data_IF_126059091054
#
_entry.id   IF_126059091054
#
_cell.length_a   1.000
_cell.length_b   1.000
_cell.length_c   1.000
_cell.angle_alpha   90.00
_cell.angle_beta   90.00
_cell.angle_gamma   90.00
#
_symmetry.space_group_name_H-M   'P 1'
#
loop_
_entity.id
_entity.type
_entity.pdbx_description
1 polymer ?
#
# COMPACT_ATOMS: atom_id res chain seq x y z
N UNK A 1 -21.42 48.56 -4.03
CA UNK A 1 -20.39 47.61 -3.51
C UNK A 1 -21.08 46.19 -3.98
N UNK A 2 -20.64 45.92 -5.11
CA UNK A 2 -21.31 44.45 -5.52
C UNK A 2 -20.24 43.27 -4.53
N UNK A 3 -21.01 42.48 -4.09
CA UNK A 3 -20.14 40.98 -3.98
C UNK A 3 -19.91 40.11 -5.29
N UNK A 4 -18.18 40.12 -5.31
CA UNK A 4 -17.84 39.15 -5.95
C UNK A 4 -17.45 38.39 -4.77
N UNK A 5 -18.70 37.29 -4.21
CA UNK A 5 -18.51 36.08 -3.92
C UNK A 5 -18.66 35.04 -5.36
N UNK A 6 -17.12 35.36 -5.55
CA UNK A 6 -16.73 34.41 -6.70
C UNK A 6 -17.49 33.00 -6.97
N UNK A 7 -17.62 32.60 -8.11
CA UNK A 7 -17.74 31.28 -9.10
C UNK A 7 -17.00 30.21 -8.09
N UNK A 8 -15.63 30.20 -7.66
CA UNK A 8 -15.06 29.83 -6.90
C UNK A 8 -15.34 29.38 -5.49
N UNK A 9 -16.22 29.98 -5.13
CA UNK A 9 -16.63 30.12 -3.76
C UNK A 9 -17.64 28.65 -3.72
N UNK A 10 -18.79 28.59 -4.38
CA UNK A 10 -19.66 27.83 -4.52
C UNK A 10 -19.06 26.70 -5.16
N UNK A 11 -18.12 26.57 -6.27
CA UNK A 11 -17.50 25.41 -6.49
C UNK A 11 -16.80 24.74 -5.58
N UNK A 12 -15.96 25.14 -4.91
CA UNK A 12 -15.01 24.58 -3.21
C UNK A 12 -16.37 24.05 -2.32
N UNK A 13 -17.24 24.80 -2.52
CA UNK A 13 -18.35 23.76 -1.36
C UNK A 13 -19.26 23.07 -1.93
N UNK A 14 -18.98 22.79 -2.96
CA UNK A 14 -19.97 21.68 -4.22
C UNK A 14 -19.05 20.30 -4.05
N UNK A 15 -17.54 20.75 -4.12
CA UNK A 15 -16.57 19.45 -3.63
C UNK A 15 -16.15 18.92 -2.40
N UNK A 16 -16.78 20.43 -1.78
CA UNK A 16 -16.33 19.56 -0.04
C UNK A 16 -17.67 18.97 0.38
N UNK A 17 -19.23 19.05 -0.26
CA UNK A 17 -19.86 18.35 0.07
C UNK A 17 -20.15 17.13 -0.43
N UNK A 18 -19.46 16.82 -2.01
CA UNK A 18 -19.92 15.72 -2.37
C UNK A 18 -18.44 14.71 -1.82
N UNK A 19 -17.23 15.02 -1.28
CA UNK A 19 -16.36 14.32 -0.96
C UNK A 19 -16.68 14.27 0.13
N UNK A 20 -17.20 14.74 1.52
CA UNK A 20 -17.78 14.88 2.53
C UNK A 20 -18.78 13.25 2.98
N UNK A 21 -19.50 13.35 1.65
CA UNK A 21 -20.37 12.26 1.74
C UNK A 21 -19.93 10.93 0.86
N UNK A 22 -18.84 11.10 0.20
CA UNK A 22 -18.31 9.97 -0.06
C UNK A 22 -17.48 8.53 0.34
N UNK A 23 -18.00 7.90 0.58
CA UNK A 23 -17.20 6.32 1.01
C UNK A 23 -16.37 5.90 0.39
N UNK A 24 -15.28 5.52 0.71
CA UNK A 24 -14.40 5.17 0.09
C UNK A 24 -14.63 3.47 -0.02
N UNK A 25 -15.29 3.01 1.00
CA UNK A 25 -16.51 1.58 1.43
C UNK A 25 -17.74 1.76 0.78
N UNK A 26 -17.90 0.46 0.13
CA UNK A 26 -19.16 0.18 -1.01
C UNK A 26 -19.91 -0.55 0.67
N UNK A 27 -21.19 -0.59 1.01
CA UNK A 27 -21.52 -0.91 1.90
C UNK A 27 -21.86 -2.44 1.65
N UNK A 28 -21.90 -2.67 0.22
CA UNK A 28 -21.61 -3.89 -0.02
C UNK A 28 -20.55 -4.74 -0.48
N UNK A 29 -19.40 -4.25 0.53
CA UNK A 29 -17.96 -4.47 0.20
C UNK A 29 -17.64 -5.19 1.38
N UNK A 30 -17.76 -6.65 1.33
CA UNK A 30 -17.02 -7.69 1.59
C UNK A 30 -15.54 -7.13 2.20
N UNK A 31 -14.53 -6.45 2.31
CA UNK A 31 -13.35 -6.04 2.45
C UNK A 31 -13.20 -4.57 2.05
N UNK A 32 -13.75 -3.55 3.29
CA UNK A 32 -13.30 -2.34 3.64
C UNK A 32 -11.65 -1.49 3.06
N UNK A 33 -11.37 -0.85 2.48
CA UNK A 33 -10.32 -0.33 2.42
C UNK A 33 -9.71 -0.06 3.75
N UNK A 34 -10.40 0.21 4.42
CA UNK A 34 -9.81 0.65 6.56
C UNK A 34 -9.51 -1.55 6.67
N UNK A 35 -10.28 -2.19 6.50
CA UNK A 35 -10.02 -3.53 6.87
C UNK A 35 -8.68 -3.75 6.40
N UNK A 36 -8.15 -3.16 4.71
CA UNK A 36 -6.89 -3.46 3.62
C UNK A 36 -5.79 -2.66 4.96
N UNK A 37 -6.32 -1.67 5.08
CA UNK A 37 -5.10 -0.41 5.61
C UNK A 37 -4.84 -1.11 6.99
N UNK A 38 -5.83 -1.13 7.66
CA UNK A 38 -4.91 -1.75 8.96
C UNK A 38 -4.69 -3.15 8.73
N UNK A 39 -4.73 -3.85 7.99
CA UNK A 39 -3.98 -5.07 7.67
C UNK A 39 -2.35 -4.95 7.19
N UNK A 40 -2.43 -4.44 6.40
CA UNK A 40 -1.56 -4.30 5.17
C UNK A 40 -0.42 -2.93 5.76
N UNK A 41 -0.94 -2.03 6.55
CA UNK A 41 -0.33 -1.09 7.29
C UNK A 41 0.41 -1.16 8.54
N UNK A 42 -0.24 -2.34 9.55
CA UNK A 42 -0.32 -2.55 10.88
C UNK A 42 -0.64 -1.47 11.50
N UNK A 43 -1.31 -0.87 11.06
CA UNK A 43 -2.21 0.70 11.77
C UNK A 43 -3.13 0.28 13.13
N UNK A 44 -2.83 1.00 14.13
CA UNK A 44 -4.67 0.72 14.67
C UNK A 44 -5.83 1.35 14.11
N UNK A 45 -6.89 1.51 14.25
CA UNK A 45 -8.25 1.63 13.25
C UNK A 45 -8.20 3.35 13.88
N UNK A 46 -7.88 3.89 15.20
CA UNK A 46 -8.33 5.61 15.25
C UNK A 46 -6.94 6.15 13.86
N UNK A 47 -5.54 5.33 14.23
CA UNK A 47 -4.84 6.33 12.79
C UNK A 47 -4.75 5.79 11.68
N UNK A 48 -5.52 4.82 11.07
CA UNK A 48 -6.19 4.63 9.72
C UNK A 48 -7.82 5.70 9.87
N UNK A 49 -8.56 6.11 10.54
CA UNK A 49 -9.88 7.06 10.33
C UNK A 49 -8.81 8.26 10.30
N UNK A 50 -7.62 8.39 10.78
CA UNK A 50 -6.90 9.57 10.64
C UNK A 50 -6.32 10.21 9.34
N UNK A 51 -5.94 9.03 8.44
CA UNK A 51 -5.61 8.59 7.41
C UNK A 51 -6.03 9.13 6.50
N UNK A 52 -7.52 8.38 6.48
CA UNK A 52 -8.57 8.49 5.79
C UNK A 52 -8.80 9.62 5.41
N UNK A 53 -9.37 10.48 6.47
CA UNK A 53 -9.29 12.02 6.52
C UNK A 53 -8.10 12.86 5.94
N UNK A 54 -6.99 12.73 6.14
CA UNK A 54 -6.06 13.10 5.63
C UNK A 54 -5.76 12.65 3.80
N UNK A 55 -6.34 11.62 3.59
CA UNK A 55 -6.81 11.62 2.04
C UNK A 55 -7.60 11.99 1.14
N UNK A 56 -8.59 12.06 1.85
CA UNK A 56 -9.91 13.13 1.20
C UNK A 56 -9.03 14.59 1.56
N UNK A 57 -8.66 15.42 2.26
CA UNK A 57 -7.68 16.35 2.25
C UNK A 57 -6.85 16.46 1.05
N UNK A 58 -6.16 15.61 0.96
CA UNK A 58 -4.87 15.29 0.00
C UNK A 58 -6.15 15.68 -1.55
N UNK A 59 -6.84 14.62 -1.83
CA UNK A 59 -7.38 14.87 -2.83
C UNK A 59 -8.14 15.78 -3.55
N UNK A 60 -9.09 16.38 -2.25
CA UNK A 60 -9.02 17.68 -2.70
C UNK A 60 -8.31 18.76 -3.09
N UNK A 61 -7.46 19.36 -2.36
CA UNK A 61 -6.13 19.78 -2.47
C UNK A 61 -5.35 19.82 -3.87
N UNK A 62 -5.48 18.94 -4.63
CA UNK A 62 -5.15 18.31 -5.80
C UNK A 62 -6.24 18.88 -7.10
N UNK A 63 -6.91 18.91 -6.23
CA UNK A 63 -8.74 19.19 -7.31
C UNK A 63 -8.76 20.65 -7.15
N UNK A 64 -8.30 21.23 -6.33
CA UNK A 64 -8.48 22.91 -6.26
C UNK A 64 -7.00 23.20 -6.97
N UNK A 65 -6.06 22.81 -7.03
CA UNK A 65 -4.89 23.18 -7.95
C UNK A 65 -5.28 23.16 -9.27
N UNK A 66 -5.71 21.47 -9.83
CA UNK A 66 -6.29 21.53 -11.24
C UNK A 66 -7.11 22.56 -11.71
N UNK A 67 -8.33 22.63 -10.68
CA UNK A 67 -9.32 23.75 -11.38
C UNK A 67 -8.42 25.26 -11.56
N UNK A 68 -7.58 25.73 -10.45
CA UNK A 68 -7.10 27.40 -10.86
C UNK A 68 -6.13 26.92 -12.23
N UNK A 69 -5.49 25.73 -12.29
CA UNK A 69 -5.11 26.22 -13.83
C UNK A 69 -5.76 26.08 -14.58
N UNK A 70 -7.14 25.96 -14.68
CA UNK A 70 -8.18 25.83 -15.94
C UNK A 70 -7.74 24.69 -16.78
N UNK A 71 -7.17 23.85 -16.28
CA UNK A 71 -7.09 22.63 -17.33
C UNK A 71 -8.31 22.09 -17.69
N UNK A 72 -8.11 21.96 -19.19
CA UNK A 72 -9.42 21.18 -19.83
C UNK A 72 -9.32 19.56 -19.37
N UNK A 73 -10.50 19.38 -18.45
CA UNK A 73 -10.57 18.28 -18.44
C UNK A 73 -10.45 16.89 -19.52
N UNK A 74 -9.75 15.90 -20.09
CA UNK A 74 -9.92 15.45 -21.18
C UNK A 74 -10.16 13.81 -19.96
N UNK A 75 -10.73 12.56 -20.99
CA UNK A 75 -10.87 11.23 -20.47
C UNK A 75 -9.48 10.87 -20.28
N UNK A 76 -8.20 11.45 -20.55
CA UNK A 76 -6.75 10.81 -20.21
C UNK A 76 -6.38 10.92 -18.90
N UNK A 77 -7.27 11.43 -18.02
CA UNK A 77 -6.62 11.28 -16.60
C UNK A 77 -5.74 12.98 -16.31
N UNK A 78 -5.30 13.52 -14.85
CA UNK A 78 -4.74 14.25 -14.97
C UNK A 78 -3.80 14.03 -13.63
N UNK A 79 -2.49 14.10 -14.26
CA UNK A 79 -1.25 13.77 -12.96
C UNK A 79 -1.72 15.06 -11.66
N UNK A 80 -1.25 14.43 -10.51
CA UNK A 80 -1.05 15.06 -9.45
C UNK A 80 -0.65 16.39 -9.59
N UNK A 81 -0.62 17.50 -8.59
CA UNK A 81 -0.08 18.56 -8.36
C UNK A 81 1.16 18.58 -7.48
N UNK A 82 0.49 17.61 -6.29
CA UNK A 82 0.90 17.77 -4.28
C UNK A 82 1.15 16.07 -4.51
N UNK A 83 2.97 16.09 -3.64
CA UNK A 83 2.77 14.48 -3.36
C UNK A 83 2.35 14.64 -2.26
N UNK A 84 2.02 13.37 -2.08
CA UNK A 84 1.70 12.58 -0.41
C UNK A 84 2.80 12.36 0.54
N UNK A 85 3.08 12.30 1.47
CA UNK A 85 4.09 11.40 2.77
C UNK A 85 4.20 10.16 2.25
N UNK A 86 5.02 9.52 2.72
CA UNK A 86 4.87 8.15 2.68
C UNK A 86 4.17 7.60 3.50
N UNK A 87 3.58 7.37 4.84
CA UNK A 87 2.74 6.81 4.86
C UNK A 87 1.11 6.94 4.18
N UNK A 88 0.69 8.38 4.18
CA UNK A 88 -0.34 8.89 3.13
C UNK A 88 -0.42 8.21 1.44
N UNK A 89 0.74 8.34 1.28
CA UNK A 89 0.89 7.72 0.13
C UNK A 89 0.36 6.44 -0.33
N UNK A 90 1.19 5.47 0.81
CA UNK A 90 0.49 4.10 1.34
C UNK A 90 -0.88 3.97 0.61
N UNK A 91 -1.85 4.82 1.99
CA UNK A 91 -2.70 4.64 2.01
C UNK A 91 -3.59 5.33 0.50
N UNK A 92 -3.16 6.45 -0.47
CA UNK A 92 -3.58 6.07 -1.79
C UNK A 92 -3.66 5.23 -2.25
N UNK A 93 -2.35 4.65 -2.52
CA UNK A 93 -1.97 3.57 -3.36
C UNK A 93 -2.99 2.29 -2.65
N UNK A 94 -2.94 1.98 -1.35
CA UNK A 94 -4.36 0.89 -1.29
C UNK A 94 -5.70 1.69 -1.80
N UNK A 95 -5.79 3.11 -1.56
CA UNK A 95 -7.19 3.35 -2.77
C UNK A 95 -7.24 3.23 -3.55
N UNK A 96 -6.19 3.21 -4.65
CA UNK A 96 -5.90 3.31 -5.93
C UNK A 96 -6.58 1.89 -6.59
N UNK A 97 -5.75 0.96 -5.98
CA UNK A 97 -6.27 -0.53 -6.07
C UNK A 97 -8.34 -0.87 -5.37
N UNK A 98 -8.36 -0.10 -5.11
CA UNK A 98 -10.37 0.07 -5.09
C UNK A 98 -10.60 0.87 -6.16
N UNK A 99 -10.19 0.29 -7.49
CA UNK A 99 -10.32 0.93 -8.78
C UNK A 99 -11.26 1.91 -8.98
N UNK A 100 -12.76 1.05 -8.90
CA UNK A 100 -14.18 1.85 -9.30
C UNK A 100 -14.05 2.79 -8.44
N UNK A 101 -14.41 2.73 -7.31
CA UNK A 101 -14.43 4.06 -5.79
C UNK A 101 -13.37 5.16 -6.16
N UNK A 102 -12.12 4.72 -6.19
CA UNK A 102 -11.04 5.90 -6.89
C UNK A 102 -11.30 6.35 -7.57
N UNK A 103 -11.88 5.88 -8.53
CA UNK A 103 -12.01 6.73 -10.61
C UNK A 103 -13.04 7.08 -9.87
N UNK A 104 -14.48 6.86 -9.23
CA UNK A 104 -15.64 7.51 -9.02
C UNK A 104 -15.36 8.87 -8.41
N UNK A 105 -14.95 8.81 -6.95
CA UNK A 105 -14.49 10.21 -6.81
C UNK A 105 -13.58 10.92 -7.23
N UNK A 106 -12.37 10.74 -8.02
CA UNK A 106 -11.51 11.75 -8.92
C UNK A 106 -12.59 12.12 -9.87
N UNK A 107 -13.66 11.51 -10.46
CA UNK A 107 -14.76 12.23 -11.41
C UNK A 107 -15.43 13.35 -10.73
N UNK A 108 -15.72 12.71 -9.88
CA UNK A 108 -16.54 13.73 -8.97
C UNK A 108 -16.19 14.94 -8.95
N UNK A 109 -14.50 15.04 -8.26
CA UNK A 109 -13.57 16.12 -7.61
C UNK A 109 -13.40 16.75 -9.37
N UNK A 110 -13.09 16.14 -9.75
CA UNK A 110 -12.20 17.02 -11.18
C UNK A 110 -12.48 16.34 -12.57
N UNK A 111 -13.59 15.43 -13.04
CA UNK A 111 -14.17 15.12 -14.01
C UNK A 111 -13.34 13.66 -14.69
N UNK A 112 -12.26 13.63 -13.77
CA UNK A 112 -11.34 12.58 -14.49
C UNK A 112 -10.36 11.72 -13.24
N UNK A 113 -9.44 10.65 -13.61
CA UNK A 113 -8.61 9.55 -12.60
C UNK A 113 -7.64 10.86 -12.44
N UNK A 114 -7.30 11.51 -11.42
CA UNK A 114 -5.90 11.50 -10.39
C UNK A 114 -4.76 10.91 -10.68
N UNK A 115 -3.71 10.86 -11.72
CA UNK A 115 -2.95 10.29 -11.41
C UNK A 115 -1.59 10.45 -10.64
N UNK A 116 -1.78 9.61 -9.99
CA UNK A 116 -0.32 9.23 -8.94
C UNK A 116 1.52 9.19 -9.65
N UNK A 117 1.60 10.50 -9.59
CA UNK A 117 3.17 10.73 -10.02
C UNK A 117 3.99 10.10 -8.99
N UNK A 118 4.85 9.04 -9.34
CA UNK A 118 6.16 8.71 -8.76
C UNK A 118 7.29 9.33 -8.56
N UNK A 119 7.24 9.88 -9.40
CA UNK A 119 8.28 11.00 -9.43
C UNK A 119 8.38 12.22 -8.97
N UNK A 120 7.42 13.09 -8.66
CA UNK A 120 7.00 14.21 -8.15
C UNK A 120 7.51 14.68 -6.67
N UNK A 121 8.80 15.91 -7.23
CA UNK A 121 9.47 15.94 -5.61
C UNK A 121 9.00 17.51 -5.07
N UNK A 122 7.61 17.89 -5.86
CA UNK A 122 6.91 18.82 -5.33
C UNK A 122 5.61 18.78 -4.28
N UNK A 123 6.97 18.53 -2.95
CA UNK A 123 6.39 18.57 -2.42
C UNK A 123 5.72 19.69 -0.90
N UNK A 124 4.01 19.76 -1.01
CA UNK A 124 3.94 20.96 -0.21
C UNK A 124 4.36 21.06 1.38
N UNK A 125 5.13 21.30 1.58
CA UNK A 125 5.58 21.07 3.30
C UNK A 125 4.53 21.72 4.04
N UNK A 126 4.15 22.52 3.57
CA UNK A 126 2.88 23.43 4.45
C UNK A 126 1.47 22.39 4.69
N UNK A 127 1.20 21.22 3.89
CA UNK A 127 -0.02 20.26 3.79
C UNK A 127 0.98 19.36 4.61
N UNK A 128 1.95 18.83 4.47
CA UNK A 128 2.67 18.23 5.82
C UNK A 128 3.12 18.50 6.48
N UNK A 129 3.42 19.28 7.48
CA UNK A 129 3.41 19.54 8.55
C UNK A 129 1.69 20.15 8.97
N UNK A 130 1.02 20.51 8.02
CA UNK A 130 -0.67 20.36 8.55
C UNK A 130 -1.18 19.03 9.08
N UNK A 131 -0.59 18.12 8.36
CA UNK A 131 -1.22 16.53 8.34
C UNK A 131 -0.34 16.02 9.48
N UNK A 132 1.12 16.21 9.67
CA UNK A 132 1.79 15.52 10.25
C UNK A 132 3.18 16.56 11.09
N UNK A 133 2.30 17.02 11.76
CA UNK A 133 3.70 18.13 12.34
C UNK A 133 5.07 18.06 12.90
N UNK A 134 5.09 16.88 13.24
CA UNK A 134 6.39 16.34 13.94
C UNK A 134 7.71 16.20 12.55
N UNK A 135 6.73 15.81 11.42
CA UNK A 135 7.20 14.91 10.48
C UNK A 135 8.41 16.02 9.71
N UNK A 136 9.84 15.87 9.09
CA UNK A 136 10.23 16.97 8.84
C UNK A 136 10.83 16.65 7.46
N UNK A 137 11.55 17.03 6.55
CA UNK A 137 11.78 16.75 4.82
C UNK A 137 13.44 15.71 4.79
N UNK A 138 13.81 15.55 6.03
CA UNK A 138 15.22 14.42 5.83
C UNK A 138 14.06 13.25 5.72
N UNK A 139 13.13 13.02 6.87
CA UNK A 139 12.52 11.70 7.18
C UNK A 139 11.63 11.39 6.13
N UNK A 140 10.87 12.70 5.30
CA UNK A 140 10.26 11.88 4.35
C UNK A 140 11.13 11.11 3.28
N UNK A 141 12.38 11.94 3.08
CA UNK A 141 12.97 10.56 1.47
C UNK A 141 13.31 9.81 1.91
N UNK A 142 13.62 9.38 3.81
CA UNK A 142 14.38 8.28 3.98
C UNK A 142 13.08 7.29 3.89
N UNK A 143 11.89 7.50 4.58
CA UNK A 143 10.85 6.58 4.45
C UNK A 143 10.53 6.36 2.92
N UNK A 144 10.40 6.94 2.49
CA UNK A 144 10.08 6.91 0.55
C UNK A 144 11.09 5.38 0.23
N UNK A 145 12.15 5.35 0.69
CA UNK A 145 13.39 4.25 0.02
C UNK A 145 13.43 2.99 1.06
N UNK A 146 12.68 3.33 2.06
CA UNK A 146 12.68 1.68 3.23
C UNK A 146 11.38 1.61 3.70
N UNK A 147 10.07 1.68 2.80
CA UNK A 147 8.82 1.10 2.92
C UNK A 147 9.18 -0.27 2.03
N UNK A 148 8.77 -1.38 2.49
CA UNK A 148 9.18 -2.41 2.01
C UNK A 148 7.74 -3.62 2.37
N UNK A 149 7.74 -4.74 1.49
CA UNK A 149 6.53 -5.97 1.56
C UNK A 149 7.50 -6.85 2.74
N UNK A 150 7.23 -7.03 3.72
CA UNK A 150 8.20 -8.11 4.97
C UNK A 150 6.32 -9.49 4.60
N UNK A 151 6.57 -10.83 4.57
CA UNK A 151 5.96 -11.29 4.92
C UNK A 151 5.85 -11.58 6.52
N UNK A 152 4.32 -12.32 7.14
CA UNK A 152 4.00 -11.71 8.65
C UNK A 152 4.68 -13.09 9.18
N UNK A 153 5.69 -14.18 9.20
CA UNK A 153 6.33 -15.30 9.16
C UNK A 153 7.64 -14.25 9.35
N UNK A 154 8.43 -13.66 8.77
CA UNK A 154 9.84 -12.96 8.77
C UNK A 154 9.36 -11.55 9.81
N UNK A 155 8.67 -11.26 10.01
CA UNK A 155 8.49 -9.75 11.07
C UNK A 155 8.99 -10.08 11.93
N UNK A 156 9.05 -10.88 12.97
CA UNK A 156 9.56 -11.22 14.20
C UNK A 156 10.90 -11.06 14.34
N UNK A 157 11.44 -11.89 13.74
CA UNK A 157 13.30 -12.12 12.79
C UNK A 157 13.83 -10.66 12.19
N UNK A 158 12.91 -10.12 11.81
CA UNK A 158 13.09 -8.71 11.36
C UNK A 158 13.20 -7.78 12.40
N UNK A 159 12.28 -7.32 13.67
CA UNK A 159 12.54 -6.62 14.64
C UNK A 159 13.48 -7.38 15.87
N UNK A 160 13.78 -8.66 15.79
CA UNK A 160 14.63 -9.27 16.53
C UNK A 160 16.21 -8.72 16.05
N UNK A 161 16.47 -8.34 14.66
CA UNK A 161 17.73 -8.69 14.25
C UNK A 161 18.07 -6.79 14.08
N UNK A 162 17.00 -6.28 14.32
CA UNK A 162 17.05 -4.46 14.60
C UNK A 162 17.21 -4.25 16.30
N UNK A 163 16.62 -4.83 16.81
CA UNK A 163 16.88 -4.57 18.45
C UNK A 163 17.67 -5.01 18.53
N UNK A 164 18.72 -6.52 18.16
CA UNK A 164 20.23 -6.60 18.61
C UNK A 164 21.13 -5.78 17.87
N UNK A 165 20.99 -5.21 16.72
CA UNK A 165 21.95 -4.08 16.26
C UNK A 165 21.90 -3.36 17.27
N UNK A 166 20.82 -2.53 17.49
CA UNK A 166 21.01 -1.40 18.19
C UNK A 166 21.42 -1.42 19.53
N UNK A 167 21.06 -2.86 20.35
CA UNK A 167 21.75 -2.79 21.87
C UNK A 167 23.03 -3.06 21.58
N UNK A 168 23.66 -3.59 20.69
CA UNK A 168 25.01 -4.01 21.08
C UNK A 168 25.73 -2.78 20.60
N UNK A 169 25.60 -1.46 20.20
CA UNK A 169 26.02 -0.40 20.07
C UNK A 169 26.12 0.47 20.96
N UNK A 170 27.17 1.29 21.37
CA UNK A 170 27.11 2.47 22.23
C UNK A 170 26.56 3.65 21.96
N UNK A 171 26.83 3.95 20.92
CA UNK A 171 26.47 4.83 20.09
C UNK A 171 25.84 5.05 19.04
N UNK A 172 24.15 5.36 18.85
CA UNK A 172 23.96 5.04 17.32
C UNK A 172 23.96 6.74 16.55
N UNK A 173 24.59 6.50 15.50
CA UNK A 173 24.00 7.62 14.45
C UNK A 173 23.24 7.26 13.49
N UNK A 174 23.04 8.79 12.68
CA UNK A 174 22.00 8.65 11.87
C UNK A 174 22.32 7.43 10.31
N UNK A 175 23.92 7.61 9.97
CA UNK A 175 24.44 6.84 9.08
C UNK A 175 24.41 5.73 9.62
N UNK A 176 24.28 5.30 10.52
CA UNK A 176 24.84 3.61 11.23
C UNK A 176 23.46 3.30 10.72
N UNK A 177 22.31 4.11 11.34
CA UNK A 177 21.09 3.44 10.98
C UNK A 177 20.35 3.09 9.43
N UNK A 178 20.78 4.73 9.02
CA UNK A 178 20.77 3.78 7.19
C UNK A 178 21.80 2.61 6.51
N UNK A 179 22.87 2.62 7.08
CA UNK A 179 23.33 1.10 7.03
C UNK A 179 22.54 0.15 7.23
N UNK A 180 22.27 0.30 8.94
CA UNK A 180 21.15 -0.82 9.01
C UNK A 180 20.35 -1.19 8.21
N UNK A 181 19.15 -0.29 8.19
CA UNK A 181 17.95 -0.70 7.61
C UNK A 181 18.04 -1.20 5.59
N UNK A 182 19.47 -0.79 4.96
CA UNK A 182 20.53 -1.50 3.89
C UNK A 182 20.50 -2.67 4.55
N UNK A 183 21.26 -3.55 4.89
CA UNK A 183 21.60 -4.56 5.60
C UNK A 183 20.17 -5.08 5.80
N UNK A 184 18.92 -4.63 6.52
CA UNK A 184 18.05 -5.52 6.59
C UNK A 184 17.63 -6.09 5.04
N UNK A 185 17.39 -4.53 4.13
CA UNK A 185 17.07 -5.04 3.02
C UNK A 185 17.76 -6.37 2.06
N UNK A 186 18.77 -6.06 2.23
CA UNK A 186 19.77 -6.82 1.83
C UNK A 186 19.67 -8.35 1.97
N UNK A 187 19.20 -8.50 3.35
CA UNK A 187 19.26 -10.19 4.28
C UNK A 187 17.63 -10.45 3.68
N UNK A 188 16.68 -9.72 3.44
CA UNK A 188 15.06 -10.00 3.05
C UNK A 188 15.57 -10.14 1.64
N UNK A 189 16.30 -9.60 0.43
CA UNK A 189 16.64 -10.18 -0.60
C UNK A 189 16.22 -11.54 -0.86
N UNK A 190 15.12 -11.57 -1.65
CA UNK A 190 14.33 -12.90 -2.35
C UNK A 190 15.07 -13.28 -3.78
N UNK A 191 15.86 -14.56 -3.58
CA UNK A 191 16.74 -15.01 -4.66
C UNK A 191 15.51 -16.38 -5.33
N UNK A 192 16.11 -16.25 -6.55
CA UNK A 192 15.13 -17.34 -7.47
C UNK A 192 16.30 -18.96 -7.13
N UNK A 193 15.26 -20.06 -6.71
CA UNK A 193 15.96 -21.05 -6.17
C UNK A 193 16.42 -22.01 -7.54
N UNK A 194 15.64 -21.92 -8.83
CA UNK A 194 15.82 -22.65 -10.08
C UNK A 194 15.93 -21.63 -11.48
N UNK A 195 16.44 -22.01 -12.10
CA UNK A 195 16.75 -21.07 -13.73
C UNK A 195 15.37 -20.95 -14.73
N UNK A 196 15.28 -19.48 -14.57
CA UNK A 196 14.09 -19.09 -15.54
C UNK A 196 13.97 -19.66 -16.65
N UNK A 197 13.05 -20.40 -17.67
CA UNK A 197 12.86 -20.65 -18.79
C UNK A 197 11.76 -20.13 -19.42
N UNK A 198 11.99 -19.23 -20.71
CA UNK A 198 11.17 -18.90 -21.41
C UNK A 198 10.38 -19.94 -22.34
N UNK A 199 9.40 -19.95 -22.02
CA UNK A 199 8.39 -20.65 -23.05
C UNK A 199 7.98 -20.28 -24.38
N UNK A 200 7.79 -20.71 -24.97
CA UNK A 200 7.71 -20.67 -26.40
C UNK A 200 5.78 -20.89 -26.58
N UNK A 201 5.18 -19.93 -26.58
CA UNK A 201 3.87 -19.72 -27.23
C UNK A 201 3.52 -20.16 -28.54
N UNK A 202 2.76 -21.39 -28.48
CA UNK A 202 2.42 -21.99 -30.03
C UNK A 202 1.04 -21.35 -30.17
N UNK A 203 0.25 -20.33 -29.84
CA UNK A 203 -0.56 -20.15 -31.01
C UNK A 203 -0.35 -18.53 -31.48
N UNK A 204 -0.36 -18.15 -32.43
CA UNK A 204 0.24 -16.95 -32.80
C UNK A 204 -1.02 -15.74 -32.05
N UNK A 205 -1.90 -15.72 -32.06
CA UNK A 205 -2.75 -14.90 -31.53
C UNK A 205 -2.66 -14.50 -30.36
N UNK A 206 -2.30 -15.73 -29.35
CA UNK A 206 -1.78 -15.63 -28.34
C UNK A 206 -0.37 -14.81 -27.92
N UNK A 207 0.48 -15.58 -28.94
CA UNK A 207 1.78 -14.74 -28.91
C UNK A 207 1.41 -13.29 -29.01
N UNK A 208 1.07 -12.85 -30.02
CA UNK A 208 0.66 -11.26 -30.77
C UNK A 208 0.23 -10.48 -29.73
N UNK A 209 -0.52 -11.21 -28.25
CA UNK A 209 -1.32 -10.75 -27.31
C UNK A 209 0.04 -10.26 -26.13
N UNK A 210 0.48 -11.07 -26.32
CA UNK A 210 1.53 -11.14 -25.46
C UNK A 210 2.60 -10.42 -25.30
N UNK A 211 3.44 -10.45 -26.63
CA UNK A 211 4.29 -9.29 -27.01
C UNK A 211 3.62 -7.87 -26.74
N UNK A 212 2.91 -7.81 -27.30
CA UNK A 212 2.20 -6.41 -27.07
C UNK A 212 2.27 -6.48 -25.86
N UNK A 213 1.54 -6.65 -24.75
CA UNK A 213 1.84 -6.63 -23.19
C UNK A 213 3.04 -6.46 -22.49
N UNK A 214 3.68 -7.50 -23.25
CA UNK A 214 5.51 -7.05 -22.79
C UNK A 214 6.37 -5.54 -23.07
N UNK A 215 5.88 -5.15 -24.34
CA UNK A 215 6.21 -3.42 -24.91
C UNK A 215 5.77 -2.77 -24.31
N UNK A 216 4.47 -3.04 -23.59
CA UNK A 216 3.78 -2.13 -22.88
C UNK A 216 3.68 -2.11 -21.27
N UNK A 217 4.63 -3.08 -20.57
CA UNK A 217 4.68 -3.25 -19.20
C UNK A 217 6.09 -1.52 -19.13
N UNK A 218 5.49 -0.90 -18.48
CA UNK A 218 6.62 0.36 -17.79
C UNK A 218 8.01 -0.33 -17.48
N UNK A 219 9.08 0.55 -18.00
CA UNK A 219 10.77 0.35 -17.79
C UNK A 219 11.01 0.40 -16.01
N UNK A 220 10.11 1.37 -15.25
CA UNK A 220 10.54 1.39 -14.16
C UNK A 220 9.52 0.36 -13.18
N UNK A 221 9.19 -0.49 -13.54
CA UNK A 221 7.97 -1.33 -13.21
C UNK A 221 9.13 -2.47 -12.42
N UNK A 222 10.35 -2.90 -13.28
CA UNK A 222 11.12 -3.92 -12.48
C UNK A 222 12.03 -3.36 -11.51
N UNK A 223 12.04 -2.23 -11.46
CA UNK A 223 13.37 -1.12 -10.40
C UNK A 223 12.35 -1.49 -9.03
N UNK A 224 11.35 -0.84 -9.41
CA UNK A 224 10.32 -0.67 -8.14
C UNK A 224 9.91 -2.08 -7.52
N UNK A 225 9.58 -3.02 -7.88
CA UNK A 225 9.29 -4.44 -7.71
C UNK A 225 10.40 -4.99 -6.72
N UNK A 226 11.42 -5.07 -7.49
CA UNK A 226 12.84 -4.97 -6.91
C UNK A 226 12.82 -4.61 -5.25
N UNK A 227 12.57 -3.40 -5.24
CA UNK A 227 12.67 -2.66 -3.87
C UNK A 227 11.92 -2.32 -3.26
N UNK A 228 10.30 -2.85 -3.51
CA UNK A 228 9.76 -3.01 -2.48
C UNK A 228 9.45 -4.21 -2.01
N UNK A 229 9.59 -5.51 -2.83
CA UNK A 229 9.53 -6.50 -2.63
C UNK A 229 10.95 -7.53 -2.05
N UNK A 230 12.26 -6.31 -2.00
CA UNK A 230 13.11 -7.24 -1.95
C UNK A 230 13.28 -8.02 -2.74
N UNK A 231 13.64 -8.35 -4.22
CA UNK A 231 13.65 -9.33 -5.02
C UNK A 231 15.18 -9.00 -5.77
N UNK A 232 15.59 -10.19 -6.12
CA UNK A 232 16.89 -10.34 -7.33
C UNK A 232 16.17 -9.59 -8.19
N UNK A 233 17.18 -9.15 -8.98
CA UNK A 233 17.04 -8.73 -10.54
C UNK A 233 16.31 -9.56 -11.38
N UNK A 234 16.53 -10.76 -10.94
CA UNK A 234 16.35 -12.10 -12.30
C UNK A 234 14.86 -12.66 -11.93
N UNK A 235 15.06 -12.62 -10.14
CA UNK A 235 13.02 -13.15 -9.56
C UNK A 235 12.19 -11.75 -10.44
N UNK A 236 12.40 -10.64 -10.22
CA UNK A 236 11.56 -9.83 -10.42
C UNK A 236 10.98 -9.61 -11.74
N UNK A 237 11.77 -10.27 -12.95
CA UNK A 237 11.80 -10.46 -14.23
C UNK A 237 11.22 -11.61 -14.46
N UNK A 238 11.20 -12.38 -13.72
CA UNK A 238 10.07 -13.79 -13.63
C UNK A 238 8.96 -13.29 -13.50
N UNK A 239 8.71 -12.70 -12.60
CA UNK A 239 7.13 -12.44 -11.43
C UNK A 239 6.65 -11.59 -12.88
N UNK A 240 7.20 -10.33 -13.65
CA UNK A 240 6.75 -9.63 -14.30
C UNK A 240 6.21 -10.33 -15.75
N UNK A 241 7.22 -11.35 -15.87
CA UNK A 241 6.71 -12.28 -17.12
C UNK A 241 5.85 -13.31 -16.99
N UNK A 242 5.15 -13.72 -15.69
CA UNK A 242 4.12 -14.19 -15.32
C UNK A 242 2.84 -13.48 -15.04
N UNK A 243 3.47 -12.00 -14.80
CA UNK A 243 2.14 -11.28 -15.16
C UNK A 243 1.75 -10.73 -16.74
N UNK A 244 2.68 -10.65 -17.28
CA UNK A 244 2.45 -10.81 -19.00
C UNK A 244 1.93 -11.89 -19.08
N UNK A 245 1.72 -13.18 -18.26
CA UNK A 245 1.19 -13.87 -18.79
C UNK A 245 -0.75 -14.36 -17.87
N UNK A 246 -0.72 -13.75 -16.84
CA UNK A 246 -2.54 -13.55 -16.46
C UNK A 246 -2.89 -12.10 -17.26
N UNK A 247 -1.77 -11.18 -17.48
CA UNK A 247 -2.67 -10.50 -18.55
C UNK A 247 -3.10 -10.61 -19.55
N UNK A 248 -2.02 -11.45 -20.26
CA UNK A 248 -2.63 -12.11 -21.32
C UNK A 248 -4.24 -12.88 -21.30
N UNK A 249 -4.67 -14.25 -20.24
CA UNK A 249 -5.38 -14.53 -20.10
C UNK A 249 -6.35 -14.02 -19.74
N UNK A 250 -5.98 -12.73 -19.17
CA UNK A 250 -7.59 -12.21 -18.71
C UNK A 250 -8.31 -11.37 -20.00
N UNK A 251 -7.39 -11.09 -21.46
CA UNK A 251 -8.03 -10.58 -22.83
C UNK A 251 -8.80 -11.76 -23.17
N UNK A 252 -8.37 -13.51 -23.01
CA UNK A 252 -9.31 -13.91 -23.85
C UNK A 252 -10.28 -14.56 -22.29
N UNK A 253 -10.49 -14.24 -21.27
CA UNK A 253 -11.50 -14.92 -20.29
C UNK A 253 -12.58 -13.75 -20.58
N UNK A 254 -13.65 -14.48 -19.88
CA UNK A 254 -14.65 -13.89 -19.59
C UNK A 254 -15.55 -14.16 -18.05
N UNK A 255 -14.59 -14.82 -17.57
CA UNK A 255 -14.66 -15.75 -16.14
C UNK A 255 -13.94 -14.52 -14.82
N UNK A 256 -14.12 -14.45 -13.93
CA UNK A 256 -13.20 -13.70 -12.80
C UNK A 256 -11.79 -14.66 -12.74
N UNK A 257 -10.76 -14.14 -13.19
CA UNK A 257 -9.61 -14.95 -12.85
C UNK A 257 -9.04 -14.21 -11.52
N UNK A 258 -8.12 -15.26 -10.91
CA UNK A 258 -7.23 -14.44 -9.76
C UNK A 258 -5.73 -14.73 -10.07
N UNK A 259 -4.92 -14.48 -9.98
CA UNK A 259 -3.58 -14.36 -10.05
C UNK A 259 -2.84 -14.89 -8.62
N UNK A 260 -2.05 -15.45 -8.96
CA UNK A 260 -1.01 -16.00 -7.21
C UNK A 260 -0.58 -14.99 -6.71
N UNK A 261 -0.23 -14.50 -5.41
CA UNK A 261 0.10 -13.62 -4.90
C UNK A 261 1.43 -12.83 -5.45
N UNK A 262 2.44 -13.37 -6.09
CA UNK A 262 3.34 -12.61 -6.49
C UNK A 262 3.33 -12.00 -7.79
N UNK A 263 2.04 -12.08 -8.48
CA UNK A 263 1.64 -11.35 -10.14
C UNK A 263 0.44 -10.59 -9.12
N UNK A 264 -0.13 -11.19 -7.88
CA UNK A 264 -0.77 -9.67 -7.79
C UNK A 264 -0.08 -8.54 -7.04
N UNK A 265 1.13 -9.06 -6.85
CA UNK A 265 1.86 -7.64 -6.09
C UNK A 265 2.61 -6.89 -7.24
N UNK A 266 2.68 -7.06 -8.42
CA UNK A 266 3.37 -6.48 -9.76
C UNK A 266 2.11 -6.08 -10.48
N UNK A 267 1.25 -6.84 -10.26
CA UNK A 267 -0.19 -6.06 -10.39
C UNK A 267 -0.36 -4.93 -9.95
N UNK A 268 -0.53 -4.84 -8.74
CA UNK A 268 -0.76 -4.19 -7.37
C UNK A 268 -0.07 -2.76 -8.00
N UNK A 269 1.42 -2.91 -7.88
CA UNK A 269 2.24 -2.17 -8.34
C UNK A 269 1.85 -1.26 -9.81
N UNK A 270 1.70 -2.07 -10.99
CA UNK A 270 1.45 -1.58 -11.93
C UNK A 270 0.30 -0.33 -11.85
N UNK A 271 -0.60 -1.14 -11.50
CA UNK A 271 -2.22 -0.21 -11.43
C UNK A 271 -2.06 1.25 -9.97
N UNK A 272 -0.79 1.22 -9.41
CA UNK A 272 -0.45 2.16 -8.54
C UNK A 272 0.20 3.15 -9.67
N UNK A 273 1.00 2.92 -10.54
CA UNK A 273 1.23 3.60 -11.70
C UNK A 273 0.46 4.00 -12.80
N UNK A 274 -0.82 4.90 -12.62
CA UNK A 274 -2.18 4.87 -12.68
C UNK A 274 -2.19 5.33 -14.33
N UNK A 275 -1.31 6.35 -14.69
CA UNK A 275 -1.09 6.74 -16.01
C UNK A 275 -0.72 5.33 -16.74
N UNK A 276 -0.11 4.65 -16.86
CA UNK A 276 0.84 3.85 -17.30
C UNK A 276 0.00 2.92 -17.21
N UNK A 277 -0.96 2.44 -16.09
CA UNK A 277 -2.08 0.99 -15.88
C UNK A 277 -3.24 1.40 -16.92
N UNK A 278 -3.80 3.10 -16.88
CA UNK A 278 -4.89 2.87 -17.64
C UNK A 278 -4.42 3.03 -19.54
N UNK A 279 -3.39 3.54 -19.70
CA UNK A 279 -2.63 3.40 -21.12
C UNK A 279 -2.37 2.20 -21.24
N UNK A 280 -2.00 1.08 -20.59
CA UNK A 280 -1.72 -0.05 -20.67
C UNK A 280 -3.42 -0.80 -21.24
N UNK A 281 -4.44 -0.30 -20.02
CA UNK A 281 -5.87 -0.99 -20.25
C UNK A 281 -6.09 -0.95 -21.67
N UNK A 282 -6.19 0.66 -21.84
CA UNK A 282 -6.89 0.99 -23.03
C UNK A 282 -6.42 0.16 -24.64
N UNK A 283 -4.72 0.25 -24.03
CA UNK A 283 -4.25 -0.80 -25.66
C UNK A 283 -4.56 -2.18 -25.36
N UNK A 284 -4.61 -2.72 -24.84
CA UNK A 284 -4.97 -4.12 -24.85
C UNK A 284 -6.22 -4.50 -24.85
N UNK A 285 -7.14 -3.95 -23.86
CA UNK A 285 -8.26 -4.70 -23.51
C UNK A 285 -9.49 -3.53 -24.65
N UNK A 286 -8.87 -2.35 -24.44
CA UNK A 286 -10.45 -1.21 -25.30
C UNK A 286 -11.02 -0.67 -23.95
N UNK A 287 -10.94 -0.67 -22.60
CA UNK A 287 -11.29 -0.50 -21.50
C UNK A 287 -10.31 -0.66 -20.51
N UNK A 288 -10.88 0.19 -19.23
CA UNK A 288 -10.08 -0.19 -17.74
C UNK A 288 -10.56 -1.43 -17.40
N UNK A 289 -9.26 -2.32 -16.94
CA UNK A 289 -9.81 -3.17 -15.95
C UNK A 289 -9.31 -2.97 -14.64
N UNK A 290 -10.84 -2.98 -13.85
CA UNK A 290 -10.49 -2.35 -12.51
C UNK A 290 -10.29 -3.79 -11.74
N UNK A 291 -9.30 -3.70 -10.73
CA UNK A 291 -9.08 -4.62 -9.66
C UNK A 291 -10.22 -4.21 -8.27
N UNK A 292 -11.03 -5.34 -7.97
CA UNK A 292 -11.62 -5.68 -6.78
C UNK A 292 -11.19 -6.35 -6.08
N UNK A 293 -10.72 -5.51 -4.30
CA UNK A 293 -10.34 -6.28 -3.21
C UNK A 293 -11.58 -6.91 -3.00
N UNK A 294 -11.70 -8.46 -3.13
CA UNK A 294 -12.48 -9.68 -2.53
C UNK A 294 -11.92 -9.68 -1.38
N UNK A 295 -13.11 -9.88 -0.87
CA UNK A 295 -12.71 -10.75 1.25
C UNK A 295 -12.66 -11.99 0.89
N UNK A 296 -11.52 -12.31 1.29
CA UNK A 296 -11.57 -13.97 1.45
C UNK A 296 -12.72 -14.70 2.37
N UNK A 297 -14.11 -14.00 2.21
CA UNK A 297 -15.05 -14.18 3.44
C UNK A 297 -15.53 -15.67 2.33
N UNK A 298 -15.15 -16.20 1.24
CA UNK A 298 -15.99 -17.43 0.82
C UNK A 298 -14.50 -18.14 0.23
N UNK A 299 -13.51 -17.98 1.25
CA UNK A 299 -12.36 -18.80 0.87
C UNK A 299 -12.11 -19.77 -0.31
N UNK A 300 -13.26 -21.04 -0.24
CA UNK A 300 -13.52 -21.51 -1.18
C UNK A 300 -13.94 -20.98 -2.68
N UNK A 301 -15.02 -20.22 -2.72
CA UNK A 301 -15.37 -19.68 -3.88
C UNK A 301 -14.37 -18.98 -4.77
N UNK A 302 -13.16 -18.47 -3.99
CA UNK A 302 -11.87 -17.69 -4.25
C UNK A 302 -10.69 -18.56 -5.03
N UNK A 303 -11.04 -19.47 -3.86
CA UNK A 303 -10.03 -20.93 -4.14
C UNK A 303 -10.44 -21.26 -5.27
N UNK A 304 -11.68 -21.17 -5.35
CA UNK A 304 -12.11 -22.12 -6.93
C UNK A 304 -12.05 -21.28 -7.88
N UNK A 305 -11.82 -20.18 -8.00
CA UNK A 305 -11.33 -19.19 -9.17
C UNK A 305 -9.80 -19.25 -9.52
N UNK A 306 -9.39 -19.65 -8.41
CA UNK A 306 -7.21 -19.73 -8.19
C UNK A 306 -7.55 -20.77 -8.94
N UNK A 307 -7.90 -22.26 -8.86
CA UNK A 307 -7.91 -23.50 -9.64
C UNK A 307 -8.58 -23.07 -10.88
N UNK A 308 -9.62 -22.79 -11.29
CA UNK A 308 -9.89 -22.25 -12.41
C UNK A 308 -8.71 -21.56 -13.37
N UNK A 309 -7.53 -20.57 -12.91
CA UNK A 309 -7.03 -19.73 -13.42
C UNK A 309 -5.74 -20.24 -14.06
N UNK A 310 -5.15 -21.29 -13.49
CA UNK A 310 -4.45 -22.30 -13.13
C UNK A 310 -4.77 -23.23 -14.40
N UNK A 311 -5.96 -23.93 -14.26
CA UNK A 311 -6.46 -24.12 -15.46
C UNK A 311 -6.57 -23.85 -16.82
N UNK A 312 -6.85 -22.19 -16.82
CA UNK A 312 -7.39 -21.59 -17.84
C UNK A 312 -5.71 -21.41 -18.22
N UNK A 313 -5.01 -21.26 -17.38
CA UNK A 313 -3.61 -20.80 -18.26
C UNK A 313 -3.02 -22.17 -19.00
N UNK A 314 -3.00 -23.28 -18.07
CA UNK A 314 -2.65 -24.23 -18.90
C UNK A 314 -3.21 -24.11 -20.49
N UNK A 315 -4.72 -24.05 -20.48
CA UNK A 315 -5.25 -24.08 -21.66
C UNK A 315 -4.95 -23.02 -22.19
N UNK A 316 -4.81 -21.78 -22.29
CA UNK A 316 -4.24 -20.96 -23.03
C UNK A 316 -2.84 -20.98 -24.14
N UNK A 317 -1.91 -21.68 -22.53
CA UNK A 317 -0.06 -21.83 -23.31
C UNK A 317 0.39 -23.16 -23.64
N UNK A 318 -0.36 -24.34 -22.98
CA UNK A 318 -0.13 -25.57 -23.24
C UNK A 318 0.89 -25.78 -22.93
N UNK A 319 0.95 -25.29 -21.56
CA UNK A 319 1.80 -25.96 -20.52
C UNK A 319 1.57 -25.13 -19.41
N UNK A 320 2.08 -25.98 -18.39
CA UNK A 320 1.85 -25.95 -16.95
C UNK A 320 2.59 -24.44 -16.50
N UNK A 321 2.22 -23.19 -16.17
CA UNK A 321 2.65 -22.00 -14.88
C UNK A 321 4.11 -22.78 -14.38
N UNK A 322 5.03 -21.45 -13.79
CA UNK A 322 5.38 -22.05 -12.62
C UNK A 322 5.31 -22.25 -11.01
N UNK A 323 5.53 -23.27 -10.59
CA UNK A 323 5.28 -23.78 -9.49
C UNK A 323 5.42 -22.95 -8.22
N UNK A 324 6.90 -22.00 -8.73
CA UNK A 324 7.20 -21.38 -7.78
C UNK A 324 6.55 -19.89 -7.74
N UNK A 325 6.14 -19.52 -8.89
CA UNK A 325 5.13 -18.05 -8.96
C UNK A 325 3.71 -18.88 -8.63
N UNK A 326 3.38 -19.58 -9.05
CA UNK A 326 2.03 -19.97 -9.15
C UNK A 326 1.86 -21.93 -8.05
N UNK A 327 1.42 -21.27 -7.09
CA UNK A 327 2.06 -22.79 -5.91
C UNK A 327 0.72 -23.48 -6.30
N UNK A 328 0.54 -24.54 -5.85
CA UNK A 328 -1.12 -24.76 -5.54
C UNK A 328 -1.77 -24.28 -4.48
N UNK A 329 -3.44 -24.37 -4.68
CA UNK A 329 -4.41 -23.65 -3.88
C UNK A 329 -3.91 -24.11 -2.49
N UNK A 330 -3.54 -25.33 -2.14
CA UNK A 330 -3.32 -25.40 -0.53
C UNK A 330 -2.24 -24.38 0.11
N UNK A 331 -1.10 -24.10 -0.55
CA UNK A 331 -0.18 -23.38 -0.54
C UNK A 331 -0.12 -22.28 -0.85
N UNK A 332 -0.83 -21.20 -1.97
CA UNK A 332 -1.51 -20.13 -1.87
C UNK A 332 -2.18 -19.56 -0.84
N UNK A 333 -3.03 -20.56 -0.45
CA UNK A 333 -3.86 -19.93 0.98
C UNK A 333 -3.48 -20.44 1.96
N UNK A 334 -2.04 -20.77 2.60
CA UNK A 334 -1.71 -21.09 3.18
C UNK A 334 -1.32 -20.18 3.91
N UNK A 335 -1.96 -19.51 5.44
CA UNK A 335 -1.62 -17.81 6.17
C UNK A 335 0.02 -17.69 6.08
N UNK A 336 0.59 -18.50 6.44
CA UNK A 336 1.70 -18.65 6.55
C UNK A 336 2.72 -18.09 5.32
N UNK A 337 2.38 -18.37 4.16
CA UNK A 337 2.69 -18.36 2.49
C UNK A 337 2.29 -17.12 1.90
N UNK A 338 1.45 -16.17 2.83
CA UNK A 338 0.56 -15.38 2.00
C UNK A 338 0.25 -14.43 2.70
N UNK A 339 0.75 -13.97 3.38
CA UNK A 339 -0.18 -12.56 4.52
C UNK A 339 1.66 -12.32 4.88
N UNK A 340 1.59 -10.41 4.24
CA UNK A 340 2.41 -10.02 4.58
C UNK A 340 2.35 -8.26 4.78
N UNK A 341 2.73 -7.34 5.27
CA UNK A 341 2.05 -6.17 5.18
C UNK A 341 3.87 -4.77 5.17
N UNK A 342 3.37 -4.00 4.63
CA UNK A 342 4.16 -2.83 3.99
C UNK A 342 4.81 -2.27 5.74
N UNK A 343 5.96 -2.55 5.80
CA UNK A 343 6.53 -2.37 7.27
C UNK A 343 8.09 -1.20 6.87
N UNK A 344 7.97 -0.09 7.16
CA UNK A 344 9.00 1.19 7.14
C UNK A 344 10.30 0.84 8.13
N UNK A 345 10.99 0.16 7.58
CA UNK A 345 12.44 -0.33 8.30
C UNK A 345 13.04 1.30 9.04
N UNK A 346 12.88 2.66 8.76
CA UNK A 346 13.37 3.82 9.78
C UNK A 346 12.21 4.25 10.98
N UNK A 347 10.88 3.55 10.39
CA UNK A 347 10.21 3.89 11.82
C UNK A 347 10.11 2.62 12.49
N UNK A 348 10.42 1.54 12.34
CA UNK A 348 10.59 0.38 12.99
C UNK A 348 11.72 0.55 13.88
N UNK A 349 12.96 0.80 13.05
CA UNK A 349 14.17 1.18 13.94
C UNK A 349 13.50 2.41 15.05
N UNK A 350 13.15 3.70 14.61
CA UNK A 350 13.17 4.55 15.60
C UNK A 350 12.29 4.60 16.64
N UNK A 351 11.03 3.46 16.61
CA UNK A 351 9.73 2.69 17.43
C UNK A 351 11.01 2.14 19.01
N UNK A 352 12.34 0.89 17.95
CA UNK A 352 12.39 0.47 18.93
C UNK A 352 14.00 1.29 20.01
N UNK A 353 14.14 2.40 19.21
CA UNK A 353 15.60 3.46 19.89
C UNK A 353 14.47 4.14 20.62
N UNK A 354 13.19 4.91 20.48
CA UNK A 354 12.38 5.06 21.87
C UNK A 354 11.97 4.22 22.70
N UNK A 355 11.63 3.08 22.31
CA UNK A 355 10.85 1.89 22.93
C UNK A 355 12.39 1.44 24.52
N UNK A 356 13.68 1.70 23.66
CA UNK A 356 14.70 1.64 24.80
C UNK A 356 14.70 2.67 25.69
N UNK A 357 14.94 3.78 25.43
CA UNK A 357 15.25 5.12 25.74
C UNK A 357 14.00 5.54 26.87
N UNK A 358 12.77 4.93 26.97
CA UNK A 358 11.40 4.59 27.85
C UNK A 358 12.26 3.53 28.68
N UNK A 359 13.09 2.63 28.59
CA UNK A 359 12.88 1.79 29.83
C UNK A 359 11.92 0.66 29.36
N UNK A 360 11.19 0.94 28.40
CA UNK A 360 10.44 -0.60 28.81
C UNK A 360 10.73 -1.67 28.01
N UNK A 361 9.94 -2.81 28.45
CA UNK A 361 10.19 -4.34 28.18
C UNK A 361 10.20 -4.43 27.00
N UNK A 362 11.53 -4.77 25.88
CA UNK A 362 11.44 -4.98 24.12
C UNK A 362 11.16 -6.68 24.10
N UNK A 363 9.67 -6.09 23.89
CA UNK A 363 8.80 -7.08 23.19
C UNK A 363 8.44 -6.73 21.77
N UNK A 364 8.10 -8.15 20.94
CA UNK A 364 7.10 -7.56 19.98
C UNK A 364 5.95 -6.59 20.10
N UNK A 365 5.09 -7.10 20.78
CA UNK A 365 3.89 -5.96 21.02
C UNK A 365 4.27 -5.11 21.78
N UNK A 366 5.55 -4.37 22.50
CA UNK A 366 5.73 -2.85 22.47
C UNK A 366 6.32 -2.26 21.46
N UNK A 367 6.99 -3.39 20.84
CA UNK A 367 7.77 -2.45 19.48
C UNK A 367 6.20 -2.16 18.16
N UNK A 368 5.61 -2.66 18.26
CA UNK A 368 4.12 -2.81 17.34
C UNK A 368 3.40 -1.59 17.73
N UNK A 369 3.06 -1.70 19.15
CA UNK A 369 2.89 -0.84 19.95
C UNK A 369 3.00 0.76 19.56
N UNK A 370 4.07 0.88 20.17
CA UNK A 370 5.23 2.16 19.59
C UNK A 370 5.14 2.66 17.80
N UNK A 371 5.63 1.44 16.91
CA UNK A 371 5.80 1.80 15.56
C UNK A 371 3.75 1.93 15.46
N UNK A 372 2.93 1.70 15.43
CA UNK A 372 1.45 2.23 15.56
C UNK A 372 1.23 3.23 15.58
N UNK A 373 1.58 4.12 16.94
CA UNK A 373 1.27 5.50 17.38
C UNK A 373 2.26 6.52 17.24
N UNK A 374 3.37 5.75 16.42
CA UNK A 374 4.29 6.77 15.75
C UNK A 374 4.13 7.94 15.19
N UNK A 375 4.71 8.75 15.44
CA UNK A 375 3.89 10.25 14.80
C UNK A 375 5.02 11.00 14.12
N UNK A 376 6.05 10.77 13.98
CA UNK A 376 6.88 11.52 13.08
C UNK A 376 8.26 11.98 13.88
N UNK A 377 8.42 11.61 14.98
CA UNK A 377 9.25 11.87 15.94
C UNK A 377 11.15 11.23 15.40
N UNK A 378 11.64 12.59 15.09
CA UNK A 378 13.22 12.29 14.59
C UNK A 378 13.85 12.58 15.50
N UNK A 379 14.42 11.39 16.14
CA UNK A 379 15.78 11.23 17.61
C UNK A 379 16.72 11.79 16.99
N UNK A 380 17.15 12.12 15.47
CA UNK A 380 18.32 12.73 15.16
C UNK A 380 18.31 13.84 14.46
N UNK A 381 17.01 14.98 15.23
CA UNK A 381 16.50 16.14 14.60
C UNK A 381 17.79 16.79 15.26
N UNK A 382 17.88 16.83 16.74
CA UNK A 382 18.99 18.04 17.51
C UNK A 382 20.16 17.71 17.65
N UNK A 383 20.43 16.02 17.39
CA UNK A 383 21.54 15.29 18.40
C UNK A 383 22.30 14.67 16.61
N UNK A 384 23.71 14.64 16.71
CA UNK A 384 24.07 13.61 15.87
C UNK A 384 24.67 12.06 16.14
N UNK A 385 24.22 12.11 17.38
CA UNK A 385 24.27 10.49 17.96
C UNK A 385 23.35 10.51 19.23
N UNK A 386 23.02 9.28 19.27
CA UNK A 386 22.25 9.14 20.62
C UNK A 386 22.93 7.99 21.21
N UNK A 387 22.66 7.76 22.71
CA UNK A 387 23.47 7.09 23.55
C UNK A 387 22.64 5.94 24.04
N UNK A 388 22.85 4.59 23.58
CA UNK A 388 22.08 3.43 23.58
C UNK A 388 22.46 2.74 25.29
N UNK A 389 21.43 3.13 26.05
CA UNK A 389 21.66 2.13 27.18
C UNK A 389 21.76 0.87 27.12
N UNK A 390 22.55 -0.07 27.38
CA UNK A 390 22.86 -1.28 27.60
C UNK A 390 21.38 -1.92 27.82
N UNK A 391 20.49 -1.95 27.33
CA UNK A 391 19.09 -2.83 27.54
C UNK A 391 19.42 -4.84 27.87
N UNK A 392 18.17 -4.98 28.45
CA UNK A 392 17.96 -6.81 28.81
C UNK A 392 17.77 -7.27 27.37
N UNK A 393 18.08 -8.44 27.01
CA UNK A 393 17.75 -8.95 25.93
C UNK A 393 16.77 -9.25 25.72
N UNK A 394 15.86 -9.14 24.22
CA UNK A 394 14.70 -9.43 23.80
C UNK A 394 13.92 -10.28 24.12
N UNK A 395 13.13 -10.48 24.75
CA UNK A 395 12.08 -11.39 24.88
C UNK A 395 10.96 -12.18 23.53
N UNK A 396 11.14 -13.11 22.91
CA UNK A 396 9.86 -13.56 22.03
C UNK A 396 8.93 -13.44 23.05
N UNK A 397 7.83 -12.57 22.72
CA UNK A 397 6.37 -12.82 23.04
C UNK A 397 6.17 -13.64 21.69
N UNK A 398 4.73 -14.28 21.96
CA UNK A 398 4.10 -15.24 20.97
C UNK A 398 3.21 -14.28 20.28
N UNK A 399 4.02 -13.95 18.81
CA UNK A 399 3.34 -13.03 17.47
C UNK A 399 1.99 -13.97 17.74
N UNK A 400 1.89 -15.00 17.72
CA UNK A 400 0.83 -15.97 17.70
C UNK A 400 -0.64 -15.07 18.17
N UNK A 401 -0.44 -14.88 18.93
CA UNK A 401 -1.41 -14.01 19.41
C UNK A 401 -1.87 -12.52 19.23
N UNK A 402 -0.50 -11.68 18.32
CA UNK A 402 -0.77 -10.09 17.52
C UNK A 402 -1.55 -10.98 16.20
N UNK A 403 -0.75 -12.12 15.53
CA UNK A 403 -1.39 -12.77 14.34
C UNK A 403 -2.45 -13.30 14.03
N UNK A 404 -3.29 -13.83 15.25
CA UNK A 404 -4.46 -13.81 14.55
C UNK A 404 -5.46 -12.68 15.06
N UNK A 405 -5.18 -12.19 15.72
CA UNK A 405 -5.84 -11.02 16.38
C UNK A 405 -5.77 -9.24 15.26
N UNK A 406 -4.72 -9.34 15.18
CA UNK A 406 -4.38 -7.92 14.30
C UNK A 406 -4.58 -8.20 12.48
N UNK A 407 -4.90 -9.20 12.35
CA UNK A 407 -5.63 -9.84 11.10
C UNK A 407 -7.22 -10.30 10.66
N UNK A 408 -7.73 -10.17 12.11
CA UNK A 408 -9.06 -10.35 11.92
C UNK A 408 -9.28 -10.29 13.39
N UNK A 409 -9.92 -9.21 13.96
CA UNK A 409 -10.58 -9.58 15.35
C UNK A 409 -11.46 -10.80 15.03
N UNK A 410 -11.90 -11.77 15.89
CA UNK A 410 -12.84 -12.50 15.93
C UNK A 410 -13.94 -11.88 15.38
N UNK A 411 -14.75 -12.56 14.69
CA UNK A 411 -16.01 -12.42 14.21
C UNK A 411 -17.32 -11.52 15.57
N UNK A 412 -16.72 -12.26 16.98
CA UNK A 412 -17.24 -12.08 17.83
C UNK A 412 -17.15 -10.90 18.76
N UNK A 413 -15.47 -10.27 17.95
CA UNK A 413 -15.07 -8.75 18.81
C UNK A 413 -15.59 -7.68 17.32
N UNK A 414 -15.18 -7.97 16.30
CA UNK A 414 -15.63 -6.97 15.29
C UNK A 414 -17.57 -7.30 15.46
N UNK A 415 -18.64 -8.18 15.91
CA UNK A 415 -19.90 -7.85 16.40
C UNK A 415 -20.17 -7.32 17.63
N UNK A 416 -19.17 -7.23 18.21
CA UNK A 416 -19.45 -6.32 19.57
C UNK A 416 -18.95 -5.19 19.87
N UNK A 417 -18.33 -4.79 18.49
CA UNK A 417 -18.04 -3.35 17.81
C UNK A 417 -19.00 -2.97 16.80
N UNK A 418 -19.48 -4.14 16.27
CA UNK A 418 -20.67 -3.57 15.41
C UNK A 418 -21.60 -3.01 15.95
N UNK A 419 -22.26 -3.83 17.43
CA UNK A 419 -23.89 -3.28 17.91
C UNK A 419 -23.35 -2.11 18.92
N UNK A 420 -22.43 -1.81 19.10
CA UNK A 420 -21.88 -0.72 20.24
C UNK A 420 -21.78 0.48 19.93
N UNK A 421 -21.73 0.91 18.39
CA UNK A 421 -21.41 2.40 18.21
C UNK A 421 -22.04 2.46 16.87
N UNK A 422 -23.32 2.76 16.78
CA UNK A 422 -24.03 3.98 16.51
C UNK A 422 -24.09 4.88 17.74
N UNK A 423 -24.11 4.72 18.50
CA UNK A 423 -24.11 5.35 19.85
C UNK A 423 -22.81 5.60 20.41
N UNK A 424 -21.43 4.56 20.16
CA UNK A 424 -20.10 5.09 20.64
C UNK A 424 -19.71 6.24 19.57
N UNK A 425 -20.41 5.69 18.30
CA UNK A 425 -19.56 6.83 17.24
C UNK A 425 -19.85 8.60 17.24
N UNK A 426 -20.50 8.46 18.21
CA UNK A 426 -20.82 9.96 18.40
C UNK A 426 -20.70 10.60 19.99
N UNK A 427 -19.62 9.52 21.04
CA UNK A 427 -19.34 10.10 21.99
C UNK A 427 -17.56 9.91 22.11
N UNK A 428 -17.14 8.66 21.01
CA UNK A 428 -15.37 9.03 20.94
C UNK A 428 -14.71 9.63 20.20
N UNK A 429 -15.42 10.59 19.15
CA UNK A 429 -14.93 11.09 18.13
C UNK A 429 -15.57 12.52 18.58
N UNK A 430 -14.24 13.65 17.79
CA UNK A 430 -14.36 14.64 17.83
C UNK A 430 -15.31 15.13 16.60
N UNK A 431 -16.45 16.07 16.95
CA UNK A 431 -17.59 16.57 16.15
C UNK A 431 -16.83 16.57 15.12
N UNK A 432 -17.74 16.50 14.07
CA UNK A 432 -17.37 16.84 12.32
C UNK A 432 -16.60 17.73 12.20
N UNK A 433 -17.84 19.03 12.92
CA UNK A 433 -17.63 20.01 13.22
C UNK A 433 -15.91 20.35 13.27
N UNK A 434 -15.72 19.88 14.42
CA UNK A 434 -13.84 20.06 14.63
C UNK A 434 -12.88 19.79 13.38
N UNK A 435 -13.34 19.03 12.41
CA UNK A 435 -12.31 18.00 11.41
C UNK A 435 -12.72 19.57 10.31
N UNK A 436 -13.85 20.37 9.74
CA UNK A 436 -14.30 20.66 8.88
C UNK A 436 -13.83 22.02 9.11
N UNK A 437 -13.45 22.98 10.24
CA UNK A 437 -13.05 23.97 11.13
C UNK A 437 -11.66 24.37 10.67
N UNK A 438 -10.87 23.11 10.53
CA UNK A 438 -9.33 22.80 10.04
C UNK A 438 -9.49 23.34 8.15
N UNK A 439 -10.20 22.80 7.76
CA UNK A 439 -10.28 23.01 6.39
C UNK A 439 -10.83 24.38 5.60
N UNK A 440 -11.53 25.10 6.56
CA UNK A 440 -11.06 26.64 5.91
C UNK A 440 -9.82 27.02 6.23
#
# INVERSE_FOLDING_TARGET
>A
MGSKCCKSDSYRAEMLSEIKNFNFNDPKQEFPLEQRVIRELMLDTKTVYQLQICLKKFLLENAFLIKEEKIQVQDKGITSRISAPPLLDQVWQSSILYSQNYIAICKMLVGCIIDRDYNQQNIHQNILKKMLPEYDDKMYQIESEFIIWINSHELEQVMMDIHNFIVNEETLSFELILNLMMQMKLSLCKKETNKFQIKQIQDKNIEIVFKKIQQLIPNELELIIMHKYCLSQQLAKQYIYEYCHFMTILKYSQAILVPSEEVDQVWHTHQCMTKQYRQFCYAIYERFIYHNPTKLGNQIVVQDFYSQTLIFYKRIFQYEPDSQIWPCKEDRWNPQNCLGSWVNLYRLSMSIIQLIQDKLQPNSKNILQKYQTWKGTNVFRDQTQIHVEKSIEMTQSALQNLNYEVGCYSLSELEDDRFSSNQKRNDLFFNDDVIMNSIQ
#
